data_IF_368537139926
#
_entry.id   IF_368537139926
#
_cell.length_a   1.000
_cell.length_b   1.000
_cell.length_c   1.000
_cell.angle_alpha   90.00
_cell.angle_beta   90.00
_cell.angle_gamma   90.00
#
_symmetry.space_group_name_H-M   'P 1'
#
loop_
_entity.id
_entity.type
_entity.pdbx_description
1 polymer ?
#
# COMPACT_ATOMS: atom_id res chain seq x y z
N UNK A 1 -9.19 -4.36 -6.66
CA UNK A 1 -10.04 -3.63 -6.72
C UNK A 1 -9.53 -2.22 -6.62
N UNK A 2 -10.23 -1.18 -6.67
CA UNK A 2 -9.95 -0.18 -6.70
C UNK A 2 -9.83 0.84 -5.32
N UNK A 3 -8.62 1.54 -4.48
CA UNK A 3 -8.89 2.02 -2.78
C UNK A 3 -7.85 2.83 -2.98
N UNK A 4 -8.79 4.33 -2.68
CA UNK A 4 -8.11 5.62 -2.47
C UNK A 4 -7.65 5.73 -1.04
N UNK A 5 -6.08 6.19 -1.19
CA UNK A 5 -5.23 6.09 0.10
C UNK A 5 -4.41 7.22 0.06
N UNK A 6 -4.10 7.60 1.36
CA UNK A 6 -3.02 8.99 1.85
C UNK A 6 -1.79 8.10 1.79
N UNK A 7 -0.97 8.17 1.17
CA UNK A 7 0.53 7.98 1.57
C UNK A 7 1.15 8.83 3.02
N UNK A 8 1.22 8.13 3.96
CA UNK A 8 1.37 8.24 5.37
C UNK A 8 3.03 8.11 5.82
N UNK A 9 3.86 7.74 5.03
CA UNK A 9 5.60 7.26 5.45
C UNK A 9 6.15 7.38 3.90
N UNK A 10 7.41 7.99 3.88
CA UNK A 10 8.49 8.43 2.99
C UNK A 10 8.55 7.39 2.52
N UNK A 11 8.82 7.23 1.03
CA UNK A 11 9.19 5.70 0.23
C UNK A 11 10.49 5.64 0.56
N UNK A 12 10.99 4.31 0.20
CA UNK A 12 12.36 4.38 0.33
C UNK A 12 12.77 3.65 -1.62
N UNK A 13 14.01 4.10 -1.95
CA UNK A 13 14.53 3.78 -3.37
C UNK A 13 15.04 1.89 -3.37
N UNK A 14 15.37 1.58 -2.05
CA UNK A 14 14.83 0.03 -2.10
C UNK A 14 13.57 -0.56 -1.30
N UNK A 15 12.79 -0.24 -1.51
CA UNK A 15 11.30 -0.83 -0.96
C UNK A 15 10.73 -0.50 -1.91
N UNK A 16 10.24 -1.56 -2.81
CA UNK A 16 9.15 -1.59 -3.31
C UNK A 16 7.73 -1.53 -2.46
N UNK A 17 7.54 -1.04 -1.62
CA UNK A 17 6.02 -0.34 -1.10
C UNK A 17 5.77 0.77 -0.46
N UNK A 18 4.56 0.80 -0.15
CA UNK A 18 4.02 2.06 0.75
C UNK A 18 3.39 1.78 1.52
N UNK A 19 3.32 2.79 2.41
CA UNK A 19 2.44 2.61 3.69
C UNK A 19 1.45 3.58 3.54
N UNK A 20 0.63 3.45 3.66
CA UNK A 20 -1.07 4.30 3.24
C UNK A 20 -1.45 4.37 4.20
N UNK A 21 -2.69 5.32 4.48
CA UNK A 21 -4.19 4.71 5.12
C UNK A 21 -5.45 5.59 4.32
N UNK A 22 -6.12 4.33 4.54
CA UNK A 22 -7.73 4.08 3.05
C UNK A 22 -8.49 5.33 3.58
N UNK A 23 -8.83 6.01 2.10
CA UNK A 23 -10.22 6.87 2.71
C UNK A 23 -11.23 5.87 3.14
N UNK A 24 -11.80 6.73 3.78
CA UNK A 24 -13.46 5.89 4.65
C UNK A 24 -12.84 4.82 5.65
N UNK A 25 -11.23 4.40 5.70
CA UNK A 25 -11.21 3.48 7.01
C UNK A 25 -11.67 4.51 8.30
N UNK A 26 -12.31 4.05 8.93
CA UNK A 26 -12.69 5.05 10.52
C UNK A 26 -11.60 4.92 11.51
N UNK A 27 -11.33 3.48 11.37
CA UNK A 27 -9.92 3.04 12.27
C UNK A 27 -8.47 3.77 12.24
N UNK A 28 -8.50 4.94 11.00
CA UNK A 28 -7.55 5.37 10.56
C UNK A 28 -6.00 4.03 10.65
N UNK A 29 -5.80 3.36 10.18
CA UNK A 29 -5.17 2.14 10.43
C UNK A 29 -4.14 2.76 9.07
N UNK A 30 -2.80 2.11 9.30
CA UNK A 30 -1.66 2.12 8.50
C UNK A 30 -1.62 0.83 7.68
N UNK A 31 -1.76 0.98 6.48
CA UNK A 31 -1.65 -0.07 5.64
C UNK A 31 -0.19 -0.76 4.98
N UNK A 32 0.67 -1.23 4.68
CA UNK A 32 1.55 -1.95 3.31
C UNK A 32 1.27 -2.02 2.74
N UNK A 33 1.16 -1.34 0.95
CA UNK A 33 0.32 -2.12 -0.07
C UNK A 33 2.40 -2.25 -0.78
N UNK A 34 2.20 -3.38 -1.11
CA UNK A 34 3.57 -3.85 -2.17
C UNK A 34 3.06 -3.73 -3.35
N UNK A 35 4.07 -2.77 -4.32
CA UNK A 35 4.01 -2.39 -5.41
C UNK A 35 4.98 -3.14 -6.34
N UNK A 36 4.67 -4.00 -7.43
CA UNK A 36 5.45 -4.25 -8.83
C UNK A 36 6.55 -3.34 -9.02
N UNK A 37 6.25 -1.87 -8.94
CA UNK A 37 6.86 -0.75 -9.26
C UNK A 37 7.94 -0.16 -8.13
N UNK A 38 8.49 0.32 -8.07
CA UNK A 38 9.41 0.88 -7.32
C UNK A 38 8.42 2.69 -6.91
N UNK A 39 7.99 2.58 -5.98
CA UNK A 39 6.97 3.98 -5.35
C UNK A 39 8.17 5.25 -5.66
N UNK A 40 9.15 5.19 -5.20
CA UNK A 40 10.38 6.56 -4.92
C UNK A 40 10.60 6.83 -6.24
N UNK A 41 10.74 5.76 -7.34
CA UNK A 41 11.49 6.01 -9.02
C UNK A 41 10.23 6.51 -9.57
N UNK A 42 9.06 6.56 -8.57
CA UNK A 42 7.63 6.85 -9.20
C UNK A 42 7.51 8.24 -8.51
N UNK A 43 8.39 9.01 -7.82
CA UNK A 43 8.10 10.32 -6.94
C UNK A 43 6.93 10.35 -5.91
N UNK A 44 6.56 9.07 -5.66
CA UNK A 44 5.45 9.10 -4.97
C UNK A 44 6.10 9.74 -3.28
N UNK A 45 5.30 10.69 -2.91
CA UNK A 45 5.83 11.20 -1.78
C UNK A 45 4.47 11.16 -0.62
N UNK A 46 5.35 11.04 0.47
CA UNK A 46 4.13 11.40 2.29
C UNK A 46 2.92 12.41 2.06
N UNK A 47 2.11 12.33 2.04
CA UNK A 47 0.62 13.19 1.98
C UNK A 47 0.16 12.78 0.74
N UNK A 48 0.55 12.84 -0.36
CA UNK A 48 0.60 12.19 -1.45
C UNK A 48 -0.84 11.36 -1.69
N UNK A 49 -2.18 11.67 -2.40
CA UNK A 49 -3.17 10.82 -2.57
C UNK A 49 -3.65 9.83 -3.96
N UNK A 50 -3.45 8.76 -3.99
CA UNK A 50 -3.75 7.71 -5.12
C UNK A 50 -4.72 6.57 -5.00
N UNK A 51 -4.93 6.60 -6.02
CA UNK A 51 -6.17 5.50 -6.59
C UNK A 51 -4.78 3.97 -6.76
N UNK A 52 -4.81 2.95 -5.95
CA UNK A 52 -4.40 1.79 -5.95
C UNK A 52 -5.40 1.27 -6.53
N UNK A 53 -4.86 -0.04 -7.63
CA UNK A 53 -5.37 -1.27 -8.15
C UNK A 53 -4.94 -2.72 -7.33
N UNK A 54 -5.52 -2.36 -5.96
CA UNK A 54 -4.87 -3.33 -5.19
C UNK A 54 -5.58 -4.98 -5.56
N UNK A 55 -5.04 -6.31 -5.44
CA UNK A 55 -5.20 -7.31 -5.64
C UNK A 55 -5.08 -7.83 -3.55
N UNK A 56 -5.10 -8.58 -3.52
CA UNK A 56 -5.69 -9.50 -1.99
C UNK A 56 -4.47 -10.66 -2.16
N UNK A 57 -3.29 -10.95 -1.34
CA UNK A 57 -2.56 -12.02 -1.61
C UNK A 57 -2.54 -12.45 -0.28
N UNK A 58 -2.73 -13.78 0.36
CA UNK A 58 -3.29 -14.34 1.03
C UNK A 58 -2.17 -16.06 1.22
N UNK A 59 -1.41 -15.58 2.83
CA UNK A 59 -0.43 -16.54 3.09
C UNK A 59 -1.44 -17.81 4.45
N UNK A 60 -1.55 -18.52 4.31
CA UNK A 60 -2.25 -19.70 5.29
C UNK A 60 -0.61 -20.29 5.97
N UNK A 61 -0.35 -19.99 7.13
CA UNK A 61 0.34 -20.75 7.66
C UNK A 61 -0.56 -21.62 8.82
N UNK A 62 -0.06 -22.79 8.75
CA UNK A 62 -0.53 -24.15 9.67
C UNK A 62 0.45 -24.36 10.80
N UNK A 63 0.56 -24.06 12.03
CA UNK A 63 1.12 -24.51 13.36
C UNK A 63 1.29 -26.19 13.05
N UNK A 64 2.72 -26.67 13.06
CA UNK A 64 2.74 -27.29 12.76
C UNK A 64 2.10 -29.01 14.68
N UNK A 65 2.07 -27.63 15.65
CA UNK A 65 1.98 -28.28 17.13
C UNK A 65 0.37 -28.75 17.64
N UNK A 66 -0.08 -27.06 17.07
CA UNK A 66 -1.77 -26.47 17.56
C UNK A 66 -2.61 -27.34 16.64
N UNK A 67 -2.10 -27.58 15.08
CA UNK A 67 -2.81 -27.20 13.69
C UNK A 67 -3.76 -26.30 13.76
N UNK A 68 -3.33 -24.97 14.83
CA UNK A 68 -4.12 -23.51 14.24
C UNK A 68 -3.83 -22.83 13.24
N UNK A 69 -4.64 -22.13 12.53
CA UNK A 69 -4.49 -21.35 10.97
C UNK A 69 -3.99 -19.97 11.16
N UNK A 70 -3.06 -19.33 10.78
CA UNK A 70 -2.63 -17.88 10.72
C UNK A 70 -2.48 -17.82 9.36
N UNK A 71 -3.25 -16.51 8.82
CA UNK A 71 -3.84 -15.74 7.55
C UNK A 71 -2.75 -14.61 7.38
N UNK A 72 -1.99 -14.78 6.73
CA UNK A 72 -1.18 -13.73 6.70
C UNK A 72 -1.52 -12.91 4.97
N UNK A 73 -2.14 -11.66 5.25
CA UNK A 73 -2.85 -10.75 4.17
C UNK A 73 -1.67 -9.86 3.73
N UNK A 74 -1.21 -9.59 1.99
CA UNK A 74 -0.96 -9.06 1.66
C UNK A 74 -1.81 -7.88 0.47
N UNK A 75 -1.52 -6.41 0.76
CA UNK A 75 -2.05 -5.85 -0.43
C UNK A 75 -0.62 -5.54 -1.65
N UNK A 76 -1.37 -6.64 -2.75
CA UNK A 76 -0.28 -6.34 -3.75
C UNK A 76 -0.56 -4.75 -4.88
N UNK A 77 -0.17 -4.16 -5.31
CA UNK A 77 -0.77 -3.16 -6.30
C UNK A 77 0.33 -2.90 -7.65
N UNK A 78 -0.23 -3.14 -8.78
CA UNK A 78 -0.16 -3.28 -10.08
C UNK A 78 -0.21 -1.97 -10.57
N UNK A 79 -1.10 -1.24 -10.30
CA UNK A 79 -0.66 0.40 -10.95
C UNK A 79 -1.46 1.06 -10.04
N UNK A 80 -0.95 2.39 -9.69
CA UNK A 80 -1.36 3.16 -9.06
C UNK A 80 -1.99 4.82 -10.00
N UNK A 81 -2.65 5.30 -9.89
CA UNK A 81 -2.75 6.51 -10.22
C UNK A 81 -2.94 8.13 -9.43
N UNK A 82 -2.09 9.00 -9.37
CA UNK A 82 -2.11 10.34 -8.80
C UNK A 82 -3.23 10.84 -8.86
N UNK A 83 -3.95 11.20 -8.01
CA UNK A 83 -5.09 12.08 -7.59
C UNK A 83 -4.82 13.36 -7.17
N UNK A 84 -3.92 13.33 -6.15
CA UNK A 84 -3.61 15.06 -5.94
C UNK A 84 -2.29 14.65 -4.74
N UNK A 85 -1.49 15.96 -4.93
CA UNK A 85 -0.31 16.02 -4.45
C UNK A 85 -0.27 17.74 -3.65
N UNK A 86 0.01 17.35 -2.38
CA UNK A 86 -0.16 18.87 -1.65
C UNK A 86 1.33 19.65 -2.10
N UNK A 87 2.39 19.09 -2.96
CA UNK A 87 3.43 19.42 -3.47
C UNK A 87 3.22 20.31 -4.94
N UNK A 88 2.07 20.03 -5.61
CA UNK A 88 1.73 20.53 -7.04
C UNK A 88 1.76 19.11 -7.82
N UNK A 89 1.73 19.64 -8.96
CA UNK A 89 1.85 18.58 -10.25
C UNK A 89 3.41 18.42 -10.32
N UNK A 90 3.60 17.30 -10.78
CA UNK A 90 5.20 16.33 -10.35
C UNK A 90 5.69 16.57 -12.23
N UNK A 91 6.50 16.86 -12.56
CA UNK A 91 7.29 17.17 -13.94
C UNK A 91 7.87 15.59 -14.33
#
# INVERSE_FOLDING_TARGET
>A
MKLKATIVDETSPDHNSVIVSFEGDKNKKHFEIKCDFNPYVHKMRKWDSWEFSITWDSEIYTDKKTGEKSYFTYLICQRAVEINSPYGKKD
#
